data_IF_833763872477
#
_entry.id   IF_833763872477
#
_cell.length_a   1.000
_cell.length_b   1.000
_cell.length_c   1.000
_cell.angle_alpha   90.00
_cell.angle_beta   90.00
_cell.angle_gamma   90.00
#
_symmetry.space_group_name_H-M   'P 1'
#
loop_
_entity.id
_entity.type
_entity.pdbx_description
1 polymer ?
#
# COMPACT_ATOMS: atom_id res chain seq x y z
N UNK A 1 16.99 12.99 8.88
CA UNK A 1 16.36 12.88 7.93
C UNK A 1 15.08 11.76 7.32
N UNK A 2 13.88 12.59 7.22
CA UNK A 2 12.75 12.39 6.96
C UNK A 2 12.59 11.55 5.77
N UNK A 3 11.62 10.89 5.21
CA UNK A 3 11.45 10.08 3.96
C UNK A 3 10.10 9.39 4.25
N UNK A 4 9.56 9.16 3.37
CA UNK A 4 7.75 8.41 3.09
C UNK A 4 8.53 7.01 2.34
N UNK A 5 7.60 5.80 2.56
CA UNK A 5 7.49 4.47 2.29
C UNK A 5 6.27 4.46 1.27
N UNK A 6 5.43 4.92 2.32
CA UNK A 6 3.74 5.59 1.42
C UNK A 6 2.71 6.04 1.26
N UNK A 7 2.53 6.81 0.79
CA UNK A 7 1.08 7.78 0.76
C UNK A 7 -0.34 7.16 0.52
N UNK A 8 -1.01 7.34 1.10
CA UNK A 8 -2.37 6.76 0.35
C UNK A 8 -3.38 7.29 1.15
N UNK A 9 -4.23 7.88 0.18
CA UNK A 9 -5.56 8.94 0.54
C UNK A 9 -6.60 7.79 0.80
N UNK A 10 -7.76 7.68 1.94
CA UNK A 10 -8.77 7.50 2.64
C UNK A 10 -9.66 8.25 3.03
N UNK A 11 -10.86 8.92 2.64
CA UNK A 11 -11.56 9.88 2.11
C UNK A 11 -10.97 11.34 2.04
N UNK A 12 -10.81 12.18 3.17
CA UNK A 12 -10.28 13.03 3.35
C UNK A 12 -8.71 12.74 4.56
N UNK A 13 -8.26 11.40 4.73
CA UNK A 13 -6.86 11.41 5.14
C UNK A 13 -6.11 10.66 4.82
N UNK A 14 -5.02 11.16 4.94
CA UNK A 14 -3.44 10.42 4.30
C UNK A 14 -3.21 9.57 5.23
N UNK A 15 -2.62 8.46 5.00
CA UNK A 15 -2.13 7.33 5.57
C UNK A 15 -0.35 7.46 5.08
N UNK A 16 0.05 7.75 6.19
CA UNK A 16 1.77 8.36 5.25
C UNK A 16 2.57 7.10 6.50
N UNK A 17 2.85 6.17 5.80
CA UNK A 17 4.36 5.34 6.63
C UNK A 17 5.51 6.15 6.05
N UNK A 18 6.87 5.91 6.79
CA UNK A 18 7.99 6.06 6.58
C UNK A 18 9.19 6.63 7.74
N UNK A 19 10.02 6.68 7.27
CA UNK A 19 10.92 6.99 8.37
C UNK A 19 11.80 8.25 8.63
N UNK A 20 11.59 8.58 9.81
CA UNK A 20 12.52 9.90 10.63
C UNK A 20 13.37 9.46 11.42
N UNK A 21 14.91 10.48 11.14
CA UNK A 21 15.74 10.13 12.24
C UNK A 21 16.08 8.33 12.21
N UNK A 22 15.92 7.40 11.13
CA UNK A 22 15.90 6.20 11.46
C UNK A 22 14.77 5.50 12.38
N UNK A 23 13.95 6.29 12.27
CA UNK A 23 12.72 5.54 13.07
C UNK A 23 11.96 5.24 12.19
N UNK A 24 10.84 4.25 12.22
CA UNK A 24 9.68 3.64 11.61
C UNK A 24 8.67 5.10 11.90
N UNK A 25 7.82 5.54 11.37
CA UNK A 25 6.64 6.39 11.86
C UNK A 25 5.15 5.90 10.87
N UNK A 26 3.93 5.52 11.40
CA UNK A 26 2.78 5.62 10.93
C UNK A 26 1.64 6.69 11.39
N UNK A 27 1.58 7.52 10.29
CA UNK A 27 0.31 8.43 10.89
C UNK A 27 -0.77 8.85 9.57
N UNK A 28 -1.89 8.63 10.76
CA UNK A 28 -3.44 9.57 9.90
C UNK A 28 -3.05 10.86 9.88
N UNK A 29 -3.20 11.66 8.83
CA UNK A 29 -3.29 13.12 8.95
C UNK A 29 -4.15 13.66 8.01
N UNK A 30 -5.31 14.74 8.31
CA UNK A 30 -5.67 15.35 7.58
C UNK A 30 -4.74 16.32 6.76
N UNK A 31 -5.57 16.79 5.64
CA UNK A 31 -4.54 17.60 4.66
C UNK A 31 -5.29 18.57 3.95
N UNK A 32 -5.46 19.91 3.37
CA UNK A 32 -6.07 20.51 3.10
C UNK A 32 -6.17 20.89 1.72
N UNK A 33 -5.79 20.91 0.60
CA UNK A 33 -5.48 20.98 -0.56
C UNK A 33 -5.61 22.30 -1.48
N UNK A 34 -4.68 23.26 -1.63
CA UNK A 34 -5.00 24.22 -2.48
C UNK A 34 -5.28 24.31 -4.11
N UNK A 35 -6.32 25.09 -3.68
CA UNK A 35 -6.24 25.04 -5.80
C UNK A 35 -6.45 26.46 -6.15
N UNK A 36 -6.52 26.96 -7.49
CA UNK A 36 -6.13 28.01 -8.15
C UNK A 36 -7.39 28.22 -8.98
N UNK A 37 -7.62 29.59 -8.80
CA UNK A 37 -8.61 30.32 -9.54
C UNK A 37 -8.04 31.52 -10.45
N UNK A 38 -8.75 31.83 -11.67
CA UNK A 38 -7.97 32.80 -12.55
C UNK A 38 -8.21 34.08 -11.59
N UNK A 39 -7.55 34.92 -11.59
CA UNK A 39 -6.47 36.21 -10.88
C UNK A 39 -6.43 37.55 -12.08
N UNK A 40 -7.62 38.30 -12.17
CA UNK A 40 -7.49 39.39 -13.04
C UNK A 40 -6.41 40.49 -12.16
N UNK A 41 -5.16 40.50 -11.74
CA UNK A 41 -4.48 40.94 -10.62
C UNK A 41 -3.01 39.69 -11.10
N UNK A 42 -1.73 40.52 -11.05
CA UNK A 42 -0.48 40.16 -10.84
C UNK A 42 -0.27 39.26 -9.84
N UNK A 43 -0.09 37.74 -9.82
CA UNK A 43 0.16 37.24 -8.38
C UNK A 43 1.37 36.56 -9.12
N UNK A 44 2.00 35.81 -7.74
CA UNK A 44 3.00 34.74 -7.85
C UNK A 44 2.43 33.51 -8.56
N UNK A 45 1.33 33.62 -8.83
CA UNK A 45 0.95 32.18 -9.45
C UNK A 45 0.61 32.55 -10.92
N UNK A 46 1.36 31.39 -11.99
CA UNK A 46 0.74 31.32 -13.07
C UNK A 46 0.20 30.28 -14.01
N UNK A 47 -0.75 29.68 -15.06
CA UNK A 47 -0.87 29.01 -15.19
C UNK A 47 0.23 28.81 -16.60
N UNK A 48 0.53 26.91 -17.06
CA UNK A 48 1.39 26.95 -18.41
C UNK A 48 1.55 27.77 -19.33
N UNK A 49 0.34 28.54 -19.67
CA UNK A 49 0.25 29.31 -20.36
C UNK A 49 0.16 31.17 -20.07
N UNK A 50 0.61 31.03 -18.97
CA UNK A 50 1.45 32.25 -18.48
C UNK A 50 0.12 33.23 -17.83
N UNK A 51 -1.33 33.18 -17.74
CA UNK A 51 -2.22 33.38 -17.14
C UNK A 51 -1.89 33.30 -15.92
N UNK A 52 -2.48 34.76 -15.07
CA UNK A 52 -2.48 34.72 -13.41
C UNK A 52 -3.40 33.86 -12.82
N UNK A 53 -3.04 33.31 -11.48
CA UNK A 53 -4.32 32.51 -10.90
C UNK A 53 -3.96 32.91 -9.28
N UNK A 54 -4.39 32.87 -8.70
CA UNK A 54 -4.40 32.98 -6.89
C UNK A 54 -5.20 32.03 -6.58
N UNK A 55 -4.44 31.52 -5.58
CA UNK A 55 -4.26 30.50 -4.74
C UNK A 55 -5.64 30.55 -3.50
N UNK A 56 -6.26 29.55 -3.69
CA UNK A 56 -7.87 29.71 -2.46
C UNK A 56 -7.89 28.08 -1.74
N UNK A 57 -7.86 27.93 -1.08
CA UNK A 57 -8.21 27.08 0.51
C UNK A 57 -9.96 26.86 0.27
N UNK A 58 -10.14 25.73 -0.24
CA UNK A 58 -11.64 25.51 -0.01
C UNK A 58 -11.98 24.65 1.16
N UNK A 59 -10.98 24.10 1.84
CA UNK A 59 -10.98 22.67 3.18
C UNK A 59 -10.43 21.88 2.65
N UNK A 60 -10.84 20.45 3.13
CA UNK A 60 -10.72 18.97 2.97
C UNK A 60 -10.75 18.58 1.88
N UNK A 61 -10.37 18.01 1.58
CA UNK A 61 -10.49 16.97 0.11
C UNK A 61 -11.55 17.10 -0.87
N UNK A 62 -12.84 16.44 0.46
CA UNK A 62 -14.38 16.70 0.12
C UNK A 62 -14.42 18.04 -0.59
N UNK A 63 -14.09 18.90 0.39
CA UNK A 63 -14.88 20.57 0.01
C UNK A 63 -14.14 20.53 -1.31
N UNK A 64 -12.74 20.21 -1.37
CA UNK A 64 -11.92 20.99 -2.78
C UNK A 64 -13.20 19.82 -3.97
N UNK A 65 -13.53 18.81 -4.07
CA UNK A 65 -14.01 18.71 -5.01
C UNK A 65 -15.44 19.07 -5.02
N UNK A 66 -15.92 19.03 -4.36
CA UNK A 66 -17.49 20.05 -4.05
C UNK A 66 -17.29 21.16 -5.04
N UNK A 67 -16.10 22.08 -4.54
CA UNK A 67 -15.98 23.38 -5.28
C UNK A 67 -15.32 23.19 -6.69
N UNK A 68 -14.58 21.58 -7.07
CA UNK A 68 -14.51 21.95 -8.92
C UNK A 68 -15.82 21.61 -9.39
N UNK A 69 -16.88 20.63 -8.63
CA UNK A 69 -17.63 20.30 -9.06
C UNK A 69 -18.65 21.66 -9.49
N UNK A 70 -18.70 22.43 -8.36
CA UNK A 70 -20.05 23.66 -8.91
C UNK A 70 -19.12 24.42 -9.80
N UNK A 71 -17.71 24.53 -10.25
CA UNK A 71 -17.45 25.61 -11.16
C UNK A 71 -17.30 25.20 -12.20
N UNK A 72 -17.59 23.79 -12.43
CA UNK A 72 -17.56 22.93 -14.06
C UNK A 72 -18.65 23.00 -14.65
N UNK A 73 -17.97 23.70 -16.32
CA UNK A 73 -18.41 24.24 -17.11
C UNK A 73 -19.17 25.61 -16.85
N UNK A 74 -18.54 26.44 -15.80
CA UNK A 74 -18.29 27.98 -15.33
C UNK A 74 -17.66 28.59 -16.60
N UNK A 75 -18.21 29.34 -17.54
CA UNK A 75 -17.55 30.21 -18.78
C UNK A 75 -16.37 31.52 -18.22
N UNK A 76 -15.25 31.01 -18.42
CA UNK A 76 -14.29 32.15 -17.75
C UNK A 76 -14.26 31.57 -16.64
N UNK A 77 -14.32 30.67 -15.85
CA UNK A 77 -13.86 30.31 -14.62
C UNK A 77 -13.69 28.71 -14.92
N UNK A 78 -12.36 28.57 -14.60
CA UNK A 78 -11.60 27.06 -14.68
C UNK A 78 -11.08 27.15 -13.07
N UNK A 79 -11.08 26.04 -12.74
CA UNK A 79 -10.37 25.69 -11.47
C UNK A 79 -9.47 25.14 -12.00
N UNK A 80 -7.73 25.47 -11.12
CA UNK A 80 -6.87 24.64 -11.58
C UNK A 80 -6.94 24.51 -10.20
N UNK A 81 -5.19 22.90 -10.07
CA UNK A 81 -4.81 22.55 -9.13
C UNK A 81 -4.73 21.14 -9.58
N UNK A 82 -3.90 20.23 -8.60
CA UNK A 82 -3.84 18.97 -8.35
C UNK A 82 -5.02 18.39 -7.90
N UNK A 83 -5.95 17.13 -9.05
CA UNK A 83 -6.85 16.59 -8.83
C UNK A 83 -6.30 15.40 -7.69
N UNK A 84 -4.80 14.89 -8.20
CA UNK A 84 -4.52 14.26 -7.22
C UNK A 84 -3.77 14.17 -5.99
N UNK A 85 -4.30 14.48 -5.02
CA UNK A 85 -4.25 15.51 -3.92
C UNK A 85 -2.86 14.41 -3.30
N UNK A 86 -2.77 13.23 -3.17
CA UNK A 86 -1.24 12.37 -2.96
C UNK A 86 0.06 13.19 -3.68
N UNK A 87 0.37 13.49 -4.65
CA UNK A 87 1.32 14.13 -4.89
C UNK A 87 1.37 15.53 -4.54
N UNK A 88 0.43 16.58 -3.95
CA UNK A 88 0.18 17.79 -3.82
C UNK A 88 0.73 17.35 -1.94
N UNK A 89 -0.01 16.77 -1.56
CA UNK A 89 0.81 16.17 -0.14
C UNK A 89 2.45 15.70 -0.24
N UNK A 90 2.72 15.43 -1.08
CA UNK A 90 3.89 14.82 -1.26
C UNK A 90 4.96 15.90 -1.55
N UNK A 91 4.46 16.92 -2.10
CA UNK A 91 5.37 18.05 -2.69
C UNK A 91 5.67 19.11 -1.50
N UNK A 92 4.35 19.38 -0.40
CA UNK A 92 4.26 20.25 0.33
C UNK A 92 4.53 19.80 1.83
N UNK A 93 4.90 18.01 1.85
CA UNK A 93 5.62 17.82 3.40
C UNK A 93 6.40 17.11 3.20
N UNK A 94 6.98 17.37 1.73
CA UNK A 94 8.41 16.88 1.37
C UNK A 94 9.03 17.70 0.24
N UNK A 95 9.56 19.19 0.52
CA UNK A 95 9.47 20.26 -0.34
C UNK A 95 11.19 20.03 -1.00
N UNK A 96 11.77 19.25 -0.85
CA UNK A 96 13.15 19.05 -1.26
C UNK A 96 13.48 18.23 -2.47
N UNK A 97 14.00 19.33 -3.79
CA UNK A 97 13.85 18.45 -4.95
C UNK A 97 14.14 16.90 -4.68
N UNK A 98 14.74 16.53 -4.32
CA UNK A 98 14.89 15.43 -3.82
C UNK A 98 14.95 14.84 -2.43
N UNK A 99 13.99 13.78 -2.28
CA UNK A 99 14.02 13.10 -1.23
C UNK A 99 14.77 11.57 -1.59
N UNK A 100 15.61 11.96 0.35
CA UNK A 100 16.90 11.13 0.20
C UNK A 100 16.50 10.08 0.69
N UNK A 101 16.27 9.17 0.48
CA UNK A 101 15.71 7.82 0.94
C UNK A 101 17.19 6.86 1.48
N UNK A 102 16.65 6.19 2.98
CA UNK A 102 17.70 5.18 2.93
C UNK A 102 17.29 4.08 2.83
N UNK A 103 17.59 3.52 1.89
CA UNK A 103 17.19 2.00 1.35
C UNK A 103 17.42 1.30 2.49
N UNK A 104 18.12 1.25 3.37
CA UNK A 104 18.86 -0.04 3.99
C UNK A 104 17.53 -0.35 5.12
N UNK A 105 16.44 1.07 4.96
CA UNK A 105 15.83 0.89 6.23
C UNK A 105 14.32 0.23 5.57
N UNK A 106 14.31 0.42 4.21
CA UNK A 106 12.85 0.11 3.35
C UNK A 106 13.31 -1.66 3.42
N UNK A 107 12.06 -1.87 4.16
CA UNK A 107 12.32 -3.88 4.12
C UNK A 107 11.00 -3.87 2.93
N UNK A 108 11.95 -4.65 2.15
CA UNK A 108 11.57 -5.45 0.47
C UNK A 108 11.29 -7.16 0.90
N UNK A 109 10.14 -7.93 0.82
CA UNK A 109 10.24 -9.01 1.09
C UNK A 109 9.31 -9.41 -0.77
N UNK A 110 10.15 -10.59 -0.72
CA UNK A 110 9.33 -11.42 -2.00
C UNK A 110 8.83 -12.36 -1.04
N UNK A 111 7.46 -12.56 -1.79
CA UNK A 111 6.41 -13.99 -1.58
C UNK A 111 6.14 -14.57 -2.32
N UNK A 112 5.86 -15.87 -1.85
CA UNK A 112 5.62 -17.20 -2.94
C UNK A 112 4.81 -18.14 -2.06
N UNK A 113 3.62 -18.49 -3.10
CA UNK A 113 2.64 -19.58 -1.94
C UNK A 113 2.45 -20.87 -3.30
N UNK A 114 2.57 -22.09 -2.49
CA UNK A 114 2.08 -23.37 -2.87
C UNK A 114 0.52 -23.80 -2.76
N UNK A 115 -0.03 -23.91 -3.81
CA UNK A 115 -1.38 -24.51 -3.37
C UNK A 115 -1.99 -25.66 -3.57
N UNK A 116 -2.55 -26.37 -3.18
CA UNK A 116 -3.08 -28.00 -3.60
C UNK A 116 -3.88 -27.60 -4.72
N UNK A 117 -3.27 -28.83 -5.45
CA UNK A 117 -4.43 -29.23 -7.00
C UNK A 117 -5.09 -30.03 -7.04
N UNK A 118 -6.29 -30.08 -7.24
CA UNK A 118 -6.99 -31.43 -7.37
C UNK A 118 -7.48 -31.39 -9.30
N UNK A 119 -8.00 -30.22 -9.32
CA UNK A 119 -8.46 -30.48 -10.61
C UNK A 119 -8.25 -28.92 -11.74
N UNK A 120 -6.95 -29.11 -12.02
CA UNK A 120 -6.06 -27.91 -12.47
C UNK A 120 -5.26 -26.49 -11.65
N UNK A 121 -5.30 -25.59 -12.40
CA UNK A 121 -4.68 -24.46 -11.39
C UNK A 121 -5.57 -23.72 -10.77
N UNK A 122 -5.44 -23.49 -9.71
CA UNK A 122 -6.10 -23.02 -8.56
C UNK A 122 -6.62 -21.64 -9.08
N UNK A 123 -8.05 -21.42 -8.81
CA UNK A 123 -8.54 -20.40 -8.96
C UNK A 123 -9.11 -19.10 -7.90
N UNK A 124 -8.27 -18.17 -8.35
CA UNK A 124 -7.90 -17.39 -7.52
C UNK A 124 -9.34 -16.83 -6.41
N UNK A 125 -10.45 -16.12 -7.95
CA UNK A 125 -11.85 -15.96 -7.24
C UNK A 125 -12.32 -16.75 -6.16
N UNK A 126 -12.11 -18.19 -6.22
CA UNK A 126 -12.67 -19.21 -5.11
C UNK A 126 -12.19 -19.27 -3.88
N UNK A 127 -10.74 -19.13 -4.13
CA UNK A 127 -9.92 -19.40 -3.38
C UNK A 127 -10.14 -21.14 -2.41
N UNK A 128 -10.51 -21.95 -3.05
CA UNK A 128 -11.02 -22.97 -2.65
C UNK A 128 -10.12 -23.87 -2.34
N UNK A 129 -8.57 -24.10 -3.19
CA UNK A 129 -8.41 -25.28 -2.07
C UNK A 129 -6.75 -25.08 -1.30
N UNK A 130 -6.29 -25.80 -0.83
CA UNK A 130 -5.72 -25.67 0.43
C UNK A 130 -4.10 -24.67 -0.03
N UNK A 131 -4.02 -24.00 0.82
CA UNK A 131 -2.42 -23.45 0.84
C UNK A 131 -1.84 -24.70 1.52
N UNK A 132 -0.54 -24.76 1.23
CA UNK A 132 0.20 -26.27 1.32
C UNK A 132 2.00 -25.45 2.04
N UNK A 133 2.62 -24.51 1.10
CA UNK A 133 3.16 -23.52 1.71
C UNK A 133 2.99 -22.08 1.42
N UNK A 134 3.48 -21.60 2.56
CA UNK A 134 3.84 -19.45 2.48
C UNK A 134 5.25 -19.75 2.53
N UNK A 135 6.03 -18.86 1.44
CA UNK A 135 7.29 -18.68 1.60
C UNK A 135 7.65 -17.44 1.67
N UNK A 136 8.47 -16.36 2.86
CA UNK A 136 8.98 -14.54 2.20
C UNK A 136 10.32 -15.22 2.88
N UNK A 137 10.91 -14.26 1.43
CA UNK A 137 12.21 -13.60 1.68
C UNK A 137 12.75 -12.55 2.06
N UNK A 138 13.31 -12.16 3.14
CA UNK A 138 13.69 -10.91 3.45
C UNK A 138 14.45 -10.36 2.32
N UNK A 139 14.42 -9.18 1.57
CA UNK A 139 15.58 -8.83 0.44
C UNK A 139 16.86 -8.67 0.75
N UNK A 140 17.11 -7.89 1.88
CA UNK A 140 18.36 -7.51 2.64
C UNK A 140 19.31 -8.50 3.80
N UNK A 141 18.34 -9.53 4.02
CA UNK A 141 18.90 -10.17 5.43
C UNK A 141 19.41 -11.65 4.10
N UNK A 142 18.74 -11.89 3.61
CA UNK A 142 18.73 -13.22 2.70
C UNK A 142 17.78 -14.71 3.50
N UNK A 143 17.04 -13.59 4.25
CA UNK A 143 16.77 -15.03 5.62
C UNK A 143 15.21 -15.41 4.45
N UNK A 144 15.07 -16.49 4.76
CA UNK A 144 14.03 -17.07 3.85
C UNK A 144 13.00 -17.59 5.46
N UNK A 145 11.61 -17.57 5.29
CA UNK A 145 11.16 -18.70 6.22
C UNK A 145 9.83 -19.00 5.62
N UNK A 146 9.54 -20.21 5.46
CA UNK A 146 8.63 -20.79 5.30
C UNK A 146 7.69 -21.36 5.97
N UNK A 147 6.26 -21.52 5.99
CA UNK A 147 5.57 -22.38 6.55
C UNK A 147 5.08 -23.00 6.26
N UNK A 148 4.87 -24.47 6.30
CA UNK A 148 4.42 -25.38 5.58
C UNK A 148 3.23 -26.61 5.70
N UNK A 149 2.61 -27.49 5.27
CA UNK A 149 1.78 -28.21 5.42
C UNK A 149 2.84 -29.65 5.75
N UNK A 150 3.22 -30.53 6.65
CA UNK A 150 3.74 -31.29 7.01
C UNK A 150 5.20 -31.31 7.33
N UNK A 151 6.59 -32.35 7.45
CA UNK A 151 8.05 -31.56 7.95
C UNK A 151 8.53 -31.68 6.95
N UNK A 152 9.61 -30.99 7.02
CA UNK A 152 10.55 -30.83 6.03
C UNK A 152 12.12 -30.96 6.49
N UNK A 153 12.96 -31.59 6.12
CA UNK A 153 14.14 -31.41 6.62
C UNK A 153 15.18 -30.44 5.86
N UNK A 154 14.79 -29.13 6.48
CA UNK A 154 15.91 -28.20 5.97
C UNK A 154 17.36 -27.92 6.52
N UNK A 155 18.41 -28.13 5.35
CA UNK A 155 19.86 -28.17 5.47
C UNK A 155 20.15 -26.89 5.29
N UNK A 156 19.48 -25.83 5.42
CA UNK A 156 20.30 -24.61 4.92
C UNK A 156 20.25 -23.36 5.94
N UNK A 157 20.92 -22.75 6.27
CA UNK A 157 21.43 -21.96 7.36
C UNK A 157 20.24 -20.81 7.32
N UNK A 158 20.06 -20.41 6.25
CA UNK A 158 19.46 -18.83 6.03
C UNK A 158 17.76 -19.45 6.15
N UNK A 159 17.42 -20.40 5.82
CA UNK A 159 15.95 -21.38 5.90
C UNK A 159 15.58 -21.60 7.60
N UNK A 160 14.22 -20.93 7.69
CA UNK A 160 13.92 -21.18 8.79
C UNK A 160 12.18 -22.11 8.27
N UNK A 161 12.37 -23.34 8.78
CA UNK A 161 10.72 -23.66 8.28
C UNK A 161 10.33 -23.99 9.17
N UNK A 162 8.80 -23.46 9.58
CA UNK A 162 7.78 -23.84 10.66
C UNK A 162 6.78 -25.30 9.70
N UNK A 163 6.53 -26.22 10.54
CA UNK A 163 6.11 -27.32 10.36
C UNK A 163 4.28 -26.99 10.83
N UNK A 164 3.31 -27.08 10.05
CA UNK A 164 2.08 -27.75 10.53
C UNK A 164 0.97 -28.59 10.31
N UNK A 165 0.61 -28.97 10.77
CA UNK A 165 -0.46 -30.33 10.66
C UNK A 165 -1.71 -29.91 9.96
N UNK A 166 -2.19 -28.86 10.03
CA UNK A 166 -3.26 -27.93 9.06
C UNK A 166 -3.21 -26.45 9.15
N UNK A 167 -3.87 -26.47 7.78
CA UNK A 167 -3.86 -25.17 7.01
C UNK A 167 -4.18 -23.71 7.79
N UNK A 168 -5.07 -23.93 8.79
CA UNK A 168 -5.71 -23.41 10.30
C UNK A 168 -4.34 -23.12 10.60
N UNK A 169 -3.90 -23.90 11.13
CA UNK A 169 -2.36 -23.16 11.94
C UNK A 169 -1.14 -22.48 11.62
N UNK A 170 -1.38 -23.27 10.18
CA UNK A 170 -0.16 -22.54 9.06
C UNK A 170 -0.76 -20.98 8.73
N UNK A 171 -1.51 -20.37 8.57
CA UNK A 171 -2.27 -18.88 8.42
C UNK A 171 -2.09 -18.67 9.80
N UNK A 172 -2.68 -18.90 10.48
CA UNK A 172 -2.83 -18.27 11.72
C UNK A 172 -1.41 -17.93 12.34
N UNK A 173 -0.20 -18.59 12.30
CA UNK A 173 1.08 -18.36 12.54
C UNK A 173 1.71 -17.58 11.62
N UNK A 174 1.45 -17.88 10.39
CA UNK A 174 1.92 -16.71 9.42
C UNK A 174 1.50 -15.43 9.52
N UNK A 175 -0.20 -14.87 10.07
CA UNK A 175 -0.42 -13.64 10.17
C UNK A 175 0.11 -13.30 11.40
N UNK A 176 0.34 -13.85 12.49
CA UNK A 176 0.73 -13.76 13.78
C UNK A 176 2.03 -12.99 13.72
N UNK A 177 2.84 -13.52 12.58
CA UNK A 177 4.37 -12.92 12.48
C UNK A 177 4.07 -11.76 11.39
N UNK A 178 3.28 -11.75 10.57
CA UNK A 178 3.19 -10.73 9.57
C UNK A 178 3.06 -9.37 10.52
N UNK A 179 1.76 -9.01 11.29
CA UNK A 179 1.62 -8.24 11.78
C UNK A 179 2.34 -7.91 12.49
N UNK A 180 3.43 -8.35 13.45
CA UNK A 180 4.55 -7.60 13.75
C UNK A 180 4.89 -6.60 13.21
N UNK A 181 5.15 -5.35 13.52
CA UNK A 181 5.94 -4.32 12.76
C UNK A 181 7.55 -4.26 12.13
N UNK A 182 8.35 -5.17 13.26
CA UNK A 182 9.43 -5.14 12.25
C UNK A 182 9.34 -6.39 11.62
N UNK A 183 8.36 -7.00 11.22
CA UNK A 183 8.22 -8.13 9.95
C UNK A 183 7.50 -7.57 9.14
N UNK A 184 6.54 -6.47 9.07
CA UNK A 184 5.32 -6.07 7.80
C UNK A 184 6.16 -5.41 6.89
N UNK A 185 6.96 -5.87 5.89
CA UNK A 185 7.27 -5.31 4.92
C UNK A 185 6.31 -3.63 4.56
N UNK A 186 7.53 -3.34 3.90
CA UNK A 186 7.33 -1.64 3.17
C UNK A 186 7.26 -2.17 1.21
N UNK A 187 7.41 -3.16 1.19
CA UNK A 187 7.34 -3.37 -0.49
C UNK A 187 7.11 -4.96 -0.22
N UNK A 188 6.06 -5.68 -1.11
CA UNK A 188 5.88 -6.96 -1.31
C UNK A 188 6.28 -6.93 -3.03
N UNK A 189 6.94 -8.12 -3.30
CA UNK A 189 7.20 -8.36 -4.60
C UNK A 189 7.20 -9.99 -4.34
N UNK A 190 7.06 -10.40 -6.00
CA UNK A 190 6.92 -11.84 -6.53
C UNK A 190 6.87 -12.33 -8.19
N UNK A 191 6.88 -13.46 -8.23
CA UNK A 191 6.38 -13.66 -9.76
C UNK A 191 5.21 -13.60 -9.74
N UNK A 192 4.68 -13.17 -10.41
CA UNK A 192 3.03 -12.76 -10.50
C UNK A 192 2.29 -12.82 -9.14
N UNK A 193 3.11 -12.28 -7.96
CA UNK A 193 2.22 -12.32 -7.15
C UNK A 193 1.09 -10.97 -6.75
N UNK A 194 0.99 -10.22 -7.75
CA UNK A 194 0.30 -9.22 -7.34
C UNK A 194 -0.75 -10.04 -7.78
N UNK A 195 -1.18 -10.74 -9.35
CA UNK A 195 -2.40 -11.32 -9.58
C UNK A 195 -2.88 -12.64 -9.19
N UNK A 196 -1.59 -13.24 -8.13
CA UNK A 196 -2.09 -15.08 -7.95
C UNK A 196 -1.57 -14.84 -6.62
N UNK A 197 -0.25 -14.83 -6.11
CA UNK A 197 -0.12 -14.84 -4.48
C UNK A 197 -1.07 -14.07 -3.42
N UNK A 198 -0.87 -12.86 -3.65
CA UNK A 198 -1.63 -12.49 -2.69
C UNK A 198 -2.95 -11.69 -2.99
N UNK A 199 -3.70 -12.09 -3.89
CA UNK A 199 -5.09 -12.43 -3.86
C UNK A 199 -5.42 -13.41 -3.54
N UNK A 200 -5.12 -14.75 -4.05
CA UNK A 200 -5.16 -15.87 -3.49
C UNK A 200 -5.37 -15.73 -1.82
N UNK A 201 -3.82 -15.42 -1.25
CA UNK A 201 -3.89 -15.55 0.09
C UNK A 201 -4.65 -14.90 0.73
N UNK A 202 -5.31 -13.32 0.50
CA UNK A 202 -6.15 -12.39 0.86
C UNK A 202 -7.96 -13.36 1.11
N UNK A 203 -8.36 -13.94 -0.05
CA UNK A 203 -9.09 -14.59 -0.12
C UNK A 203 -9.25 -15.95 1.27
N UNK A 204 -7.68 -16.31 0.68
CA UNK A 204 -8.31 -18.14 1.34
C UNK A 204 -7.48 -17.42 3.24
N UNK A 205 -7.09 -16.51 3.80
CA UNK A 205 -7.24 -16.44 4.69
C UNK A 205 -8.79 -15.70 5.15
N UNK A 206 -9.46 -14.96 4.49
CA UNK A 206 -10.65 -14.39 4.96
C UNK A 206 -11.58 -15.26 5.07
N UNK A 207 -11.68 -16.98 4.21
CA UNK A 207 -12.26 -17.93 3.88
C UNK A 207 -11.88 -18.78 5.26
N UNK A 208 -10.89 -18.73 5.70
CA UNK A 208 -10.36 -19.79 6.65
C UNK A 208 -10.74 -19.21 8.09
N UNK A 209 -9.87 -18.10 8.43
CA UNK A 209 -9.82 -17.26 9.46
C UNK A 209 -10.62 -16.18 9.96
N UNK A 210 -11.24 -15.98 8.77
CA UNK A 210 -12.37 -14.44 8.77
C UNK A 210 -11.87 -13.25 8.42
N UNK A 211 -12.34 -12.36 7.92
CA UNK A 211 -12.11 -10.33 8.04
C UNK A 211 -11.67 -10.18 8.89
N UNK A 212 -11.85 -10.32 9.66
CA UNK A 212 -11.08 -9.34 10.95
C UNK A 212 -9.02 -9.89 10.63
N UNK A 213 -9.24 -11.27 10.55
CA UNK A 213 -7.84 -11.69 10.80
C UNK A 213 -6.44 -11.32 8.88
N UNK A 214 -7.51 -11.31 8.00
CA UNK A 214 -7.52 -11.22 6.78
C UNK A 214 -6.74 -9.81 6.80
N UNK A 215 -7.77 -9.00 7.51
CA UNK A 215 -7.76 -7.55 7.33
C UNK A 215 -6.18 -7.05 7.89
N UNK A 216 -5.25 -7.89 9.01
CA UNK A 216 -3.98 -7.69 9.28
C UNK A 216 -3.35 -7.89 8.65
N UNK A 217 -3.20 -8.32 6.99
CA UNK A 217 -1.95 -8.30 5.53
C UNK A 217 -1.93 -6.72 5.83
N UNK A 218 -2.95 -6.23 5.39
CA UNK A 218 -2.73 -4.28 5.79
C UNK A 218 -1.91 -3.89 7.08
N UNK A 219 -1.08 -2.97 7.03
CA UNK A 219 -0.84 -1.91 8.15
C UNK A 219 -2.14 -1.09 9.10
N UNK A 220 -3.02 -1.02 7.87
CA UNK A 220 -3.34 -0.48 8.27
C UNK A 220 -5.06 -0.49 8.17
N UNK A 221 -5.22 -1.89 8.15
CA UNK A 221 -6.43 -2.93 8.14
C UNK A 221 -7.49 -2.90 6.85
N UNK A 222 -6.54 -1.60 5.80
CA UNK A 222 -7.68 -2.04 4.59
C UNK A 222 -6.99 -2.55 3.39
N UNK A 223 -8.26 -3.48 3.13
CA UNK A 223 -7.45 -4.46 1.61
C UNK A 223 -8.86 -4.00 0.37
N UNK A 224 -8.72 -4.23 0.18
CA UNK A 224 -9.29 -3.08 -1.17
C UNK A 224 -8.84 -3.84 -2.24
N UNK A 225 -10.10 -4.48 -3.59
CA UNK A 225 -10.03 -5.07 -4.52
C UNK A 225 -10.14 -4.44 -5.73
N UNK A 226 -9.40 -4.19 -6.95
CA UNK A 226 -9.19 -3.56 -8.02
C UNK A 226 -9.47 -4.32 -9.43
N UNK A 227 -10.55 -4.35 -10.17
CA UNK A 227 -10.53 -4.95 -11.60
C UNK A 227 -9.43 -4.12 -12.41
N UNK A 228 -8.47 -5.06 -12.78
CA UNK A 228 -7.35 -4.48 -13.80
C UNK A 228 -8.00 -5.08 -15.32
N UNK A 229 -8.52 -4.45 -16.40
CA UNK A 229 -8.86 -4.71 -17.47
C UNK A 229 -7.18 -4.79 -18.00
N UNK A 230 -6.79 -6.23 -18.16
CA UNK A 230 -5.29 -6.26 -19.27
C UNK A 230 -5.88 -6.86 -20.58
#
# INVERSE_FOLDING_TARGET
>A
MRFYTNVQMVGDHFLVRGYENGRHFATREKFYPTLFVPSNKETKYKTLEGDYVESIDPGTVRDCREFIKKYDGVENFKVYGNDRYIYQYISEMYPEEEVKFDTTKIKISTIDIEVKTENGFPDVESAAEEVLLITVQDYTTKQIRTWGQGPFNNKQENVIYKSFRTEYELLNDFINWWMIETNTPEVVTGWNSELYDMPYLVRRIDRILGEKLMKRLSPWGLVTERETII
#
